data_IF_340697917042
#
_entry.id   IF_340697917042
#
_cell.length_a   1.000
_cell.length_b   1.000
_cell.length_c   1.000
_cell.angle_alpha   90.00
_cell.angle_beta   90.00
_cell.angle_gamma   90.00
#
_symmetry.space_group_name_H-M   'P 1'
#
loop_
_entity.id
_entity.type
_entity.pdbx_description
1 polymer ?
#
# COMPACT_ATOMS: atom_id res chain seq x y z
N UNK A 1 3.23 19.52 -6.25
CA UNK A 1 3.38 18.34 -5.38
C UNK A 1 2.66 17.19 -5.76
N UNK A 2 2.86 16.04 -6.62
CA UNK A 2 2.19 14.75 -6.38
C UNK A 2 1.93 13.88 -5.55
N UNK A 3 0.72 13.37 -5.41
CA UNK A 3 0.02 12.37 -4.54
C UNK A 3 -0.13 11.38 -4.83
N UNK A 4 0.38 10.17 -4.47
CA UNK A 4 0.79 8.93 -4.47
C UNK A 4 0.26 7.79 -3.73
N UNK A 5 -0.42 6.84 -3.77
CA UNK A 5 -1.20 5.50 -2.82
C UNK A 5 -0.05 5.27 -3.26
N UNK A 6 0.92 4.30 -1.79
CA UNK A 6 1.51 3.25 -1.89
C UNK A 6 0.89 2.07 -1.05
N UNK A 7 0.79 0.83 -2.19
CA UNK A 7 0.22 -0.04 -1.82
C UNK A 7 1.31 -1.35 -1.00
N UNK A 8 0.67 -2.23 -0.33
CA UNK A 8 1.24 -3.34 0.00
C UNK A 8 2.80 -3.85 -0.83
N UNK A 9 2.34 -4.17 -2.03
CA UNK A 9 3.54 -5.16 -2.86
C UNK A 9 4.24 -4.07 -3.31
N UNK A 10 4.46 -2.77 -2.97
CA UNK A 10 5.32 -1.70 -3.50
C UNK A 10 6.43 -1.83 -1.84
N UNK A 11 5.86 -1.67 -0.68
CA UNK A 11 6.66 -1.57 0.43
C UNK A 11 7.24 -3.13 0.64
N UNK A 12 6.55 -4.15 0.00
CA UNK A 12 7.08 -5.61 0.00
C UNK A 12 8.60 -5.57 -0.71
N UNK A 13 8.19 -4.65 -2.31
CA UNK A 13 9.69 -5.16 -2.63
C UNK A 13 10.60 -3.77 -2.85
N UNK A 14 10.36 -3.40 -1.93
CA UNK A 14 11.45 -1.66 -1.50
C UNK A 14 12.01 -2.31 -0.20
N UNK A 15 11.47 -3.45 0.35
CA UNK A 15 12.25 -3.97 1.76
C UNK A 15 13.18 -5.47 1.66
N UNK A 16 12.23 -5.71 0.71
CA UNK A 16 12.99 -7.27 0.66
C UNK A 16 13.63 -7.15 -0.90
N UNK A 17 14.86 -7.27 -0.83
CA UNK A 17 16.07 -7.12 -1.86
C UNK A 17 15.98 -9.00 -2.64
N UNK A 18 15.14 -9.75 -2.39
CA UNK A 18 15.16 -10.62 -2.89
C UNK A 18 14.39 -10.76 -3.90
N UNK A 19 12.76 -9.35 -3.61
CA UNK A 19 11.71 -9.17 -4.51
C UNK A 19 12.27 -8.81 -5.66
N UNK A 20 11.63 -9.44 -6.70
CA UNK A 20 11.85 -9.24 -8.33
C UNK A 20 11.56 -7.88 -8.93
N UNK A 21 10.70 -6.98 -7.62
CA UNK A 21 10.16 -5.75 -8.30
C UNK A 21 11.05 -4.84 -7.28
N UNK A 22 12.55 -5.93 -6.27
CA UNK A 22 12.88 -4.39 -5.73
C UNK A 22 13.77 -3.45 -6.19
N UNK A 23 14.32 -4.15 -7.65
CA UNK A 23 15.07 -2.99 -7.84
C UNK A 23 14.26 -1.75 -8.41
N UNK A 24 13.09 -2.14 -9.15
CA UNK A 24 12.46 -0.95 -9.87
C UNK A 24 11.57 -0.26 -8.73
N UNK A 25 11.39 -0.87 -7.55
CA UNK A 25 10.76 -0.16 -6.21
C UNK A 25 11.98 1.11 -5.77
N UNK A 26 13.17 0.56 -5.74
CA UNK A 26 13.96 1.33 -5.21
C UNK A 26 14.21 2.85 -5.97
N UNK A 27 14.42 2.13 -7.65
CA UNK A 27 14.23 3.23 -8.31
C UNK A 27 13.43 4.45 -8.42
N UNK A 28 11.93 3.81 -8.32
CA UNK A 28 10.82 4.86 -8.22
C UNK A 28 11.27 5.76 -7.08
N UNK A 29 10.86 5.41 -5.97
CA UNK A 29 11.32 5.39 -4.36
C UNK A 29 12.39 6.77 -4.52
N UNK A 30 13.66 6.68 -5.41
CA UNK A 30 14.29 7.39 -5.38
C UNK A 30 13.89 9.07 -6.07
N UNK A 31 13.07 8.78 -6.91
CA UNK A 31 12.51 10.14 -7.69
C UNK A 31 10.90 10.27 -7.06
N UNK A 32 11.00 10.05 -6.03
CA UNK A 32 9.27 10.53 -5.54
C UNK A 32 10.00 11.37 -4.39
N UNK A 33 11.16 11.94 -4.30
CA UNK A 33 11.30 13.19 -3.06
C UNK A 33 10.73 13.97 -2.85
N UNK A 34 9.66 14.85 -3.98
CA UNK A 34 9.04 15.77 -4.06
C UNK A 34 7.40 15.60 -4.12
N UNK A 35 6.97 13.99 -3.82
CA UNK A 35 6.05 13.59 -3.59
C UNK A 35 5.36 13.33 -2.56
N UNK A 36 4.11 13.49 -2.11
CA UNK A 36 3.31 12.73 -0.77
C UNK A 36 3.01 11.64 -1.45
N UNK A 37 3.17 10.81 -0.63
CA UNK A 37 2.60 9.08 -0.16
C UNK A 37 1.42 8.99 0.54
N UNK A 38 0.62 8.45 0.63
CA UNK A 38 -0.58 8.05 1.12
C UNK A 38 -0.21 6.45 1.23
N UNK A 39 -0.95 5.99 2.61
CA UNK A 39 -0.77 4.39 2.81
C UNK A 39 -1.93 4.07 3.97
N UNK A 40 -2.50 2.93 4.05
CA UNK A 40 -3.22 2.85 5.38
C UNK A 40 -2.44 2.39 6.50
N UNK A 41 -3.66 2.13 7.53
CA UNK A 41 -2.96 0.83 8.55
C UNK A 41 -3.22 -0.56 7.95
N UNK A 42 -4.44 -0.94 7.25
CA UNK A 42 -4.64 -2.21 6.47
C UNK A 42 -3.57 -2.36 6.39
N UNK A 43 -2.62 -1.72 5.10
CA UNK A 43 -1.62 -2.10 3.98
C UNK A 43 -0.79 -2.11 5.09
N UNK A 44 -0.33 -1.37 5.99
CA UNK A 44 0.63 -2.08 6.91
C UNK A 44 0.68 -3.23 7.86
N UNK A 45 -0.51 -3.64 8.66
CA UNK A 45 -0.78 -5.20 8.69
C UNK A 45 -0.40 -6.17 7.66
N UNK A 46 -1.20 -5.84 6.66
CA UNK A 46 -1.11 -6.85 5.32
C UNK A 46 0.63 -7.10 5.16
N UNK A 47 1.49 -5.89 4.98
CA UNK A 47 2.98 -5.46 5.20
C UNK A 47 3.37 -6.58 6.00
N UNK A 48 2.85 -6.30 7.33
CA UNK A 48 3.71 -6.88 8.75
C UNK A 48 3.32 -8.68 8.58
N UNK A 49 2.13 -8.92 7.99
CA UNK A 49 1.29 -10.30 7.64
C UNK A 49 2.44 -11.27 6.46
N UNK A 50 2.56 -10.49 5.92
CA UNK A 50 3.13 -11.36 4.89
C UNK A 50 4.66 -11.76 4.77
N UNK A 51 5.40 -11.05 6.26
CA UNK A 51 6.96 -10.95 6.71
C UNK A 51 6.45 -12.10 7.60
N UNK A 52 5.31 -12.62 8.64
CA UNK A 52 5.05 -12.60 9.61
C UNK A 52 6.04 -13.85 9.81
N UNK A 53 6.56 -14.79 9.04
CA UNK A 53 6.90 -16.51 8.74
C UNK A 53 8.55 -16.32 8.52
N UNK A 54 9.21 -15.29 8.33
CA UNK A 54 9.98 -15.11 7.32
C UNK A 54 11.35 -14.97 8.38
N UNK A 55 11.11 -15.49 9.64
CA UNK A 55 11.94 -15.41 11.32
C UNK A 55 11.98 -14.17 11.52
N UNK A 56 13.03 -13.69 13.04
CA UNK A 56 12.94 -12.96 13.57
C UNK A 56 14.03 -11.85 12.75
N UNK A 57 15.27 -11.64 12.10
CA UNK A 57 15.83 -10.85 11.71
C UNK A 57 14.68 -9.86 10.68
N UNK A 58 14.24 -11.10 9.62
CA UNK A 58 13.02 -10.11 8.87
C UNK A 58 11.71 -8.99 9.68
N UNK A 59 10.98 -10.06 10.60
CA UNK A 59 10.43 -9.28 11.37
C UNK A 59 10.71 -8.21 12.14
N UNK A 60 11.88 -8.09 12.55
CA UNK A 60 12.27 -6.72 13.20
C UNK A 60 12.53 -5.60 12.06
N UNK A 61 13.04 -6.42 10.57
CA UNK A 61 13.41 -5.36 9.42
C UNK A 61 12.02 -4.54 9.48
N UNK A 62 11.28 -5.43 9.43
CA UNK A 62 10.07 -4.79 8.66
C UNK A 62 9.11 -4.32 9.94
N UNK A 63 8.82 -4.35 11.07
CA UNK A 63 8.50 -3.66 12.49
C UNK A 63 9.48 -2.14 11.94
N UNK A 64 10.91 -2.15 11.90
CA UNK A 64 11.46 -0.78 11.88
C UNK A 64 10.96 0.35 10.63
N UNK A 65 10.74 -0.60 9.76
CA UNK A 65 10.23 0.11 8.29
C UNK A 65 8.81 0.27 8.64
N UNK A 66 8.13 -0.38 9.59
CA UNK A 66 6.81 0.67 9.95
C UNK A 66 6.76 1.46 10.69
N UNK A 67 7.93 1.56 11.64
CA UNK A 67 7.54 3.12 12.67
C UNK A 67 8.06 4.06 11.75
N UNK A 68 9.45 3.82 11.05
CA UNK A 68 10.14 4.98 9.46
C UNK A 68 8.85 5.32 9.11
N UNK A 69 7.65 4.59 8.47
CA UNK A 69 7.14 5.37 7.61
C UNK A 69 5.81 6.25 8.55
N UNK A 70 5.51 5.61 9.85
CA UNK A 70 4.71 6.51 10.71
C UNK A 70 5.41 7.31 10.77
N UNK A 71 6.80 7.73 11.11
CA UNK A 71 7.19 8.88 11.74
C UNK A 71 7.99 9.87 10.79
N UNK A 72 7.88 9.47 9.13
CA UNK A 72 7.97 10.11 7.64
C UNK A 72 7.16 11.16 7.57
N UNK A 73 7.42 12.46 7.83
CA UNK A 73 7.04 13.91 7.53
C UNK A 73 6.27 13.58 6.07
N UNK A 74 6.87 12.92 4.63
CA UNK A 74 6.45 12.64 3.77
C UNK A 74 5.43 11.97 3.04
N UNK A 75 5.39 10.63 4.68
CA UNK A 75 3.74 9.34 4.27
C UNK A 75 2.46 10.29 5.49
N UNK A 76 1.12 10.13 4.70
CA UNK A 76 0.59 10.39 5.39
C UNK A 76 -0.57 9.06 5.58
N UNK A 77 0.02 8.31 6.83
CA UNK A 77 -0.86 7.01 6.88
C UNK A 77 -2.24 7.01 7.49
N UNK A 78 -3.22 6.59 6.67
CA UNK A 78 -4.89 7.06 6.77
C UNK A 78 -4.85 6.09 7.92
N UNK A 79 -5.45 6.25 9.26
CA UNK A 79 -5.73 5.40 11.14
C UNK A 79 -6.89 4.53 9.99
N UNK A 80 -7.55 3.73 10.48
CA UNK A 80 -8.68 2.75 10.30
C UNK A 80 -9.79 2.51 10.92
N UNK A 81 -10.96 2.80 10.82
CA UNK A 81 -12.01 3.30 11.54
C UNK A 81 -13.21 2.62 11.49
N UNK A 82 -13.94 1.84 11.97
CA UNK A 82 -14.99 1.33 11.96
C UNK A 82 -15.31 1.71 10.71
N UNK A 83 -15.76 2.77 10.37
CA UNK A 83 -16.76 3.45 9.07
C UNK A 83 -15.80 2.81 7.87
N UNK A 84 -14.10 2.98 7.91
CA UNK A 84 -13.55 2.52 6.84
C UNK A 84 -13.58 1.18 6.27
N UNK A 85 -13.52 0.09 7.57
CA UNK A 85 -13.66 -0.67 7.43
C UNK A 85 -15.26 -1.36 7.13
N UNK A 86 -16.07 -0.81 7.41
CA UNK A 86 -17.48 -1.04 6.57
C UNK A 86 -17.76 -0.99 5.67
N UNK A 87 -17.47 0.58 4.72
CA UNK A 87 -17.29 1.11 3.41
C UNK A 87 -16.25 0.31 2.81
N UNK A 88 -14.99 -0.37 3.10
CA UNK A 88 -14.48 -1.37 2.65
C UNK A 88 -14.66 -2.76 2.29
N UNK A 89 -16.08 -2.91 3.09
CA UNK A 89 -16.58 -4.55 3.22
C UNK A 89 -17.94 -4.34 2.19
N UNK A 90 -18.24 -3.10 2.02
CA UNK A 90 -19.20 -2.78 1.37
C UNK A 90 -18.96 -2.97 -0.36
N UNK A 91 -17.54 -2.35 -0.72
CA UNK A 91 -16.97 -2.58 -1.78
C UNK A 91 -16.71 -4.07 -2.47
N UNK A 92 -16.24 -4.62 -0.90
CA UNK A 92 -15.72 -5.90 -1.06
C UNK A 92 -16.88 -6.82 -2.00
N UNK A 93 -18.07 -6.55 -1.41
CA UNK A 93 -19.34 -6.99 -1.56
C UNK A 93 -20.13 -6.75 -3.14
N UNK A 94 -19.76 -5.53 -3.35
CA UNK A 94 -20.40 -5.01 -4.81
C UNK A 94 -19.63 -5.82 -5.96
N UNK A 95 -18.10 -6.04 -5.26
CA UNK A 95 -17.23 -6.33 -6.62
C UNK A 95 -16.93 -8.15 -6.36
N UNK A 96 -17.81 -8.86 -6.46
CA UNK A 96 -17.96 -10.29 -5.94
C UNK A 96 -17.22 -11.13 -7.13
N UNK A 97 -17.52 -10.71 -8.55
CA UNK A 97 -17.15 -11.21 -9.55
C UNK A 97 -14.86 -10.92 -9.79
N UNK A 98 -14.48 -9.95 -8.65
CA UNK A 98 -13.14 -9.66 -8.96
C UNK A 98 -12.25 -10.47 -8.15
N UNK A 99 -11.06 -10.52 -7.68
CA UNK A 99 -10.45 -10.79 -6.40
C UNK A 99 -9.92 -10.09 -5.59
N UNK A 100 -10.49 -9.19 -5.49
CA UNK A 100 -9.78 -8.26 -4.80
C UNK A 100 -10.14 -8.33 -3.15
N UNK A 101 -8.48 -8.37 -2.63
CA UNK A 101 -8.33 -8.53 -1.26
C UNK A 101 -9.43 -6.98 -0.19
N UNK A 102 -9.72 -7.62 0.77
CA UNK A 102 -10.51 -5.86 1.74
C UNK A 102 -9.71 -5.38 1.88
N UNK A 103 -8.01 -5.29 2.00
CA UNK A 103 -7.12 -4.29 2.09
C UNK A 103 -7.23 -3.91 0.97
N UNK A 104 -7.26 -3.94 -0.22
CA UNK A 104 -7.41 -3.70 -1.52
C UNK A 104 -8.90 -2.60 -1.89
N UNK A 105 -9.69 -2.88 -1.28
CA UNK A 105 -11.02 -2.21 -0.92
C UNK A 105 -10.56 -0.89 -0.40
N UNK A 106 -10.31 -1.09 0.95
CA UNK A 106 -10.39 0.08 1.89
C UNK A 106 -8.89 1.09 0.89
N UNK A 107 -7.95 -0.04 0.75
CA UNK A 107 -6.92 1.24 -0.16
C UNK A 107 -8.32 2.30 -1.31
N UNK A 108 -8.38 1.53 -2.56
CA UNK A 108 -9.36 1.97 -3.24
C UNK A 108 -10.52 3.21 -2.78
N UNK A 109 -11.21 2.87 -1.77
CA UNK A 109 -12.18 3.94 -1.48
C UNK A 109 -11.08 4.95 -0.98
N UNK A 110 -10.05 4.74 0.11
CA UNK A 110 -9.35 5.97 0.61
C UNK A 110 -8.70 7.14 -0.74
N UNK A 111 -8.55 5.78 -2.11
CA UNK A 111 -7.56 6.74 -3.04
C UNK A 111 -8.83 7.61 -3.70
N UNK A 112 -10.32 6.99 -4.03
CA UNK A 112 -11.42 8.02 -4.49
C UNK A 112 -11.78 9.11 -4.09
N UNK A 113 -11.52 8.74 -2.35
CA UNK A 113 -11.88 9.53 -1.42
C UNK A 113 -11.36 11.26 -1.49
N UNK A 114 -9.84 10.91 -1.66
CA UNK A 114 -8.65 11.92 -1.71
C UNK A 114 -8.39 12.45 -3.17
N UNK A 115 -8.91 11.65 -4.05
CA UNK A 115 -8.81 12.16 -5.51
C UNK A 115 -7.36 11.86 -5.98
N UNK A 116 -6.75 10.93 -5.64
CA UNK A 116 -5.81 10.08 -5.62
C UNK A 116 -5.55 9.06 -6.67
N UNK A 117 -5.36 9.22 -7.98
CA UNK A 117 -5.46 8.37 -9.67
C UNK A 117 -4.13 7.40 -9.61
N UNK A 118 -2.61 7.85 -8.78
CA UNK A 118 -1.84 7.00 -9.44
C UNK A 118 -1.27 6.17 -7.73
N UNK A 119 -1.14 4.66 -8.03
CA UNK A 119 -0.83 3.84 -7.00
C UNK A 119 -0.16 3.01 -7.31
N UNK A 120 1.12 3.03 -6.13
CA UNK A 120 2.94 2.06 -6.15
C UNK A 120 2.51 0.65 -6.15
N UNK A 121 2.33 -0.01 -6.82
CA UNK A 121 1.77 -1.05 -6.97
C UNK A 121 2.11 -1.77 -8.73
N UNK A 122 2.12 -3.04 -8.31
CA UNK A 122 2.43 -3.93 -9.85
C UNK A 122 1.23 -5.02 -9.96
N UNK A 123 0.38 -5.05 -8.95
CA UNK A 123 -1.30 -5.49 -9.14
C UNK A 123 -2.40 -4.67 -10.01
N UNK A 124 -2.85 -5.45 -10.84
CA UNK A 124 -3.53 -4.98 -11.98
C UNK A 124 -4.92 -5.10 -11.70
N UNK A 125 -5.03 -5.25 -10.38
CA UNK A 125 -6.85 -5.26 -10.22
C UNK A 125 -6.94 -3.52 -9.95
N UNK A 126 -5.63 -2.66 -9.54
CA UNK A 126 -6.03 -1.66 -9.24
C UNK A 126 -6.17 -0.56 -10.50
N UNK A 127 -6.15 -1.30 -12.00
CA UNK A 127 -6.52 -0.56 -13.36
C UNK A 127 -7.88 -1.36 -13.30
N UNK A 128 -8.67 -2.05 -13.30
CA UNK A 128 -9.63 -3.01 -13.18
C UNK A 128 -10.93 -1.45 -12.78
N UNK A 129 -10.03 -0.48 -12.06
CA UNK A 129 -10.96 0.02 -10.91
C UNK A 129 -10.27 1.25 -11.75
N UNK A 130 -9.77 1.86 -12.83
CA UNK A 130 -9.59 3.13 -13.09
C UNK A 130 -8.32 3.72 -12.32
N UNK A 131 -7.18 3.36 -11.48
CA UNK A 131 -6.51 3.78 -11.23
C UNK A 131 -4.94 3.41 -11.99
N UNK A 132 -4.40 4.02 -11.84
CA UNK A 132 -2.56 4.22 -12.83
C UNK A 132 -1.89 3.78 -11.86
N UNK A 133 -1.08 1.95 -11.88
CA UNK A 133 -0.48 1.65 -11.52
C UNK A 133 1.06 2.00 -12.04
N UNK A 134 2.23 2.62 -11.04
CA UNK A 134 3.46 2.56 -11.24
C UNK A 134 4.91 1.83 -11.42
N UNK A 135 4.12 0.39 -11.17
CA UNK A 135 5.28 -0.43 -10.41
C UNK A 135 5.59 -1.26 -11.31
#
# INVERSE_FOLDING_TARGET
>A
MSTVFADTLYWIALINSRDQWHQRAVSINAGLSDARLVTTDSVLTELANFFAEYGDIMRRKVALAIRTVLSDEQVEVLSETRQTFLDGLTLYESRSDKAYSLTDCIAMNAMRKRGITDVLTHDTHFTQEGFHILL
#
